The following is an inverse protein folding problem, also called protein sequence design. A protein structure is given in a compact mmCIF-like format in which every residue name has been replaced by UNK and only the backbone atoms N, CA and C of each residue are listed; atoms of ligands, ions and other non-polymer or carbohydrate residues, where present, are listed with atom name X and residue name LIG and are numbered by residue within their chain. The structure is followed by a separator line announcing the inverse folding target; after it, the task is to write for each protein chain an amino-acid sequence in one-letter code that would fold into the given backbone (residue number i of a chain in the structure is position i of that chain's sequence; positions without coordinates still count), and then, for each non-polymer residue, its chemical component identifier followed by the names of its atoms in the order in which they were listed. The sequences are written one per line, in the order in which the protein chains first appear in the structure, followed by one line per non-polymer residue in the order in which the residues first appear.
data_IF_627566080568
#
_entry.id   IF_627566080568
#
_cell.length_a   1.000
_cell.length_b   1.000
_cell.length_c   1.000
_cell.angle_alpha   90.00
_cell.angle_beta   90.00
_cell.angle_gamma   90.00
#
_symmetry.space_group_name_H-M   'P 1'
#
loop_
_entity.id
_entity.type
_entity.pdbx_description
1 polymer ?
#
# COMPACT_ATOMS: atom_id res chain seq x y z
N UNK A 1 6.02 -30.38 -2.28
CA UNK A 1 6.04 -29.37 -2.05
C UNK A 1 5.02 -29.90 -0.25
N UNK A 2 5.87 -28.61 0.63
CA UNK A 2 5.19 -28.81 1.88
C UNK A 2 3.80 -27.99 2.21
N UNK A 3 2.72 -28.79 2.28
CA UNK A 3 1.44 -28.26 1.93
C UNK A 3 1.25 -27.66 3.47
N UNK A 4 2.07 -27.70 4.33
CA UNK A 4 1.90 -26.98 5.89
C UNK A 4 2.45 -25.72 6.07
N UNK A 5 1.43 -24.59 6.41
CA UNK A 5 2.08 -23.32 6.83
C UNK A 5 3.33 -23.59 7.52
N UNK A 6 4.61 -23.32 7.73
CA UNK A 6 5.33 -22.87 9.25
C UNK A 6 4.77 -21.28 9.45
N UNK A 7 4.64 -21.51 10.90
CA UNK A 7 4.14 -20.16 11.77
C UNK A 7 4.46 -18.96 11.60
N UNK A 8 6.08 -19.01 11.20
CA UNK A 8 6.69 -17.83 10.36
C UNK A 8 6.03 -17.46 9.25
N UNK A 9 5.70 -18.37 8.29
CA UNK A 9 4.90 -17.65 6.76
C UNK A 9 3.73 -16.83 7.26
N UNK A 10 3.19 -17.49 8.13
CA UNK A 10 1.54 -17.03 8.77
C UNK A 10 2.44 -15.57 9.19
N UNK A 11 2.72 -15.38 10.18
CA UNK A 11 3.43 -14.38 10.56
C UNK A 11 3.91 -13.13 9.86
N UNK A 12 4.43 -13.40 8.73
CA UNK A 12 4.75 -12.72 7.57
C UNK A 12 3.67 -12.40 6.43
N UNK A 13 2.54 -13.38 6.47
CA UNK A 13 1.71 -12.89 6.16
C UNK A 13 0.57 -11.90 6.22
N UNK A 14 0.39 -11.77 7.87
CA UNK A 14 -0.04 -11.10 8.44
C UNK A 14 0.27 -9.97 8.71
N UNK A 15 1.89 -9.45 9.11
CA UNK A 15 2.31 -8.61 9.19
C UNK A 15 2.00 -8.06 8.10
N UNK A 16 2.29 -8.59 6.99
CA UNK A 16 2.19 -8.05 5.31
C UNK A 16 1.05 -7.05 5.22
N UNK A 17 -0.25 -7.94 5.73
CA UNK A 17 -1.90 -7.38 5.60
C UNK A 17 -1.50 -6.51 6.68
N UNK A 18 -1.21 -6.47 7.99
CA UNK A 18 -1.81 -4.96 8.75
C UNK A 18 -0.91 -3.81 8.49
N UNK A 19 0.56 -3.94 7.94
CA UNK A 19 1.57 -2.85 6.92
C UNK A 19 0.60 -2.17 6.51
N UNK A 20 -0.33 -3.05 5.63
CA UNK A 20 -1.00 -2.69 4.24
C UNK A 20 -2.28 -1.90 4.89
N UNK A 21 -3.15 -1.99 5.72
CA UNK A 21 -4.13 -1.47 6.49
C UNK A 21 -3.82 -0.47 7.15
N UNK A 22 -2.63 -0.38 7.50
CA UNK A 22 -2.16 0.92 8.58
C UNK A 22 -2.28 1.96 7.34
N UNK A 23 -1.33 1.34 6.57
CA UNK A 23 -0.64 2.56 5.17
C UNK A 23 -1.77 2.64 4.83
N UNK A 24 -2.62 2.16 4.66
CA UNK A 24 -4.27 2.63 4.02
C UNK A 24 -4.69 3.59 4.71
N UNK A 25 -4.83 3.36 5.59
CA UNK A 25 -5.63 4.12 6.75
C UNK A 25 -4.91 5.58 6.94
N UNK A 26 -3.69 5.48 7.16
CA UNK A 26 -2.92 6.69 6.74
C UNK A 26 -2.84 7.45 5.64
N UNK A 27 -2.98 7.19 4.46
CA UNK A 27 -3.03 7.61 3.28
C UNK A 27 -4.76 8.54 2.78
N UNK A 28 -5.16 7.46 3.66
CA UNK A 28 -7.05 8.09 3.37
C UNK A 28 -7.07 9.38 4.74
N UNK A 29 -6.09 9.23 5.54
CA UNK A 29 -6.46 10.32 6.93
C UNK A 29 -5.55 11.34 5.95
N UNK A 30 -4.36 11.65 5.38
CA UNK A 30 -3.53 12.33 5.63
C UNK A 30 -4.75 13.05 3.47
N UNK A 31 -5.18 12.20 2.88
CA UNK A 31 -6.12 13.55 2.17
C UNK A 31 -7.12 13.69 2.41
N UNK A 32 -7.95 13.03 3.49
CA UNK A 32 -8.96 13.72 3.93
C UNK A 32 -8.75 15.27 4.85
N UNK A 33 -7.93 15.24 5.72
CA UNK A 33 -6.92 15.53 5.95
C UNK A 33 -6.68 17.13 4.86
N UNK A 34 -5.77 16.62 3.60
CA UNK A 34 -5.86 17.48 2.82
C UNK A 34 -6.75 18.16 1.86
N UNK A 35 -8.03 18.15 1.90
CA UNK A 35 -9.46 17.76 1.53
C UNK A 35 -9.65 19.26 2.35
N UNK A 36 -9.50 19.04 3.55
CA UNK A 36 -9.98 20.00 5.00
C UNK A 36 -9.21 21.10 4.95
N UNK A 37 -7.99 21.24 4.04
CA UNK A 37 -7.17 22.09 4.30
C UNK A 37 -5.66 22.32 5.13
N UNK A 38 -5.75 20.96 5.79
CA UNK A 38 -4.81 20.66 7.10
C UNK A 38 -3.77 20.21 6.75
N UNK A 39 -3.23 19.56 5.72
CA UNK A 39 -2.28 19.12 5.54
C UNK A 39 -1.80 19.29 3.96
N UNK A 40 -0.26 19.88 3.45
CA UNK A 40 -0.12 20.25 2.46
C UNK A 40 -0.05 19.22 0.94
N UNK A 41 -1.27 18.41 0.42
CA UNK A 41 -1.78 17.47 -0.33
C UNK A 41 -1.88 18.21 -2.10
N UNK A 42 -1.13 18.02 -2.95
CA UNK A 42 -1.18 19.04 -4.19
C UNK A 42 -2.37 18.12 -4.86
N UNK A 43 -2.48 19.06 -5.90
CA UNK A 43 -3.42 18.75 -6.83
C UNK A 43 -2.95 17.42 -7.54
N UNK A 44 -1.61 17.49 -8.02
CA UNK A 44 -0.56 16.80 -8.77
C UNK A 44 -0.70 15.26 -7.85
N UNK A 45 -1.10 15.61 -6.74
CA UNK A 45 -1.28 14.18 -5.55
C UNK A 45 -2.07 13.08 -6.05
N UNK A 46 -3.72 13.54 -6.01
CA UNK A 46 -4.57 13.54 -6.31
C UNK A 46 -4.78 12.44 -7.99
N UNK A 47 -4.52 13.03 -8.98
CA UNK A 47 -4.05 12.98 -10.44
C UNK A 47 -3.02 11.41 -10.03
N UNK A 48 -2.10 11.57 -9.45
CA UNK A 48 -1.22 10.68 -9.41
C UNK A 48 -1.57 9.19 -8.61
N UNK A 49 -2.63 9.43 -7.74
CA UNK A 49 -3.51 8.44 -6.93
C UNK A 49 -4.06 7.58 -8.04
N UNK A 50 -4.43 8.51 -9.08
CA UNK A 50 -5.56 7.29 -9.85
C UNK A 50 -4.55 7.02 -10.86
N UNK A 51 -4.29 7.53 -11.27
CA UNK A 51 -2.33 6.87 -12.14
C UNK A 51 -1.91 5.70 -11.77
N UNK A 52 -1.94 5.56 -10.41
CA UNK A 52 -1.00 4.39 -9.37
C UNK A 52 -2.13 3.33 -9.79
N UNK A 53 -3.06 3.47 -9.43
CA UNK A 53 -4.16 2.40 -9.35
C UNK A 53 -3.93 0.89 -10.15
N UNK A 54 -4.28 1.23 -10.75
CA UNK A 54 -4.35 0.51 -12.43
C UNK A 54 -3.16 0.01 -12.65
N UNK A 55 -1.89 -0.09 -12.82
CA UNK A 55 -0.73 -0.54 -12.77
C UNK A 55 -0.11 -1.45 -11.26
N UNK A 56 -0.41 -1.02 -10.36
CA UNK A 56 -0.38 -1.52 -8.89
C UNK A 56 -1.14 -3.03 -8.90
N UNK A 57 -2.47 -2.88 -9.57
CA UNK A 57 -3.67 -3.89 -9.27
C UNK A 57 -3.09 -4.84 -10.93
N UNK A 58 -3.02 -4.10 -11.69
CA UNK A 58 -2.49 -5.27 -12.38
C UNK A 58 -1.05 -6.23 -12.16
N UNK A 59 0.27 -5.24 -11.49
CA UNK A 59 1.19 -5.99 -11.07
C UNK A 59 1.14 -6.74 -10.12
N UNK A 60 -0.22 -6.76 -8.68
CA UNK A 60 -0.98 -7.65 -7.86
C UNK A 60 -1.11 -8.81 -8.65
N UNK A 61 -2.20 -8.43 -9.57
CA UNK A 61 -2.91 -9.75 -10.02
C UNK A 61 -1.72 -10.80 -10.64
N UNK A 62 -1.01 -10.28 -11.72
CA UNK A 62 0.23 -10.87 -12.32
C UNK A 62 1.14 -11.79 -11.46
N UNK A 63 1.19 -11.20 -10.12
CA UNK A 63 2.15 -11.65 -8.82
C UNK A 63 1.39 -13.13 -8.73
N UNK A 64 -0.10 -12.72 -8.23
CA UNK A 64 -0.66 -13.40 -7.57
C UNK A 64 -0.69 -15.23 -8.95
N UNK A 65 -1.60 -14.40 -9.75
CA UNK A 65 -1.62 -15.79 -10.78
C UNK A 65 -0.29 -16.57 -11.57
N UNK A 66 0.70 -15.50 -11.34
CA UNK A 66 1.92 -16.61 -10.94
C UNK A 66 2.41 -17.70 -9.76
N UNK A 67 2.53 -16.94 -8.61
CA UNK A 67 2.16 -17.51 -7.67
C UNK A 67 1.82 -18.96 -7.91
N UNK A 68 -0.11 -19.17 -8.13
CA UNK A 68 -0.91 -19.65 -8.30
C UNK A 68 -0.72 -20.79 -9.32
N UNK A 69 -0.17 -20.29 -10.59
CA UNK A 69 0.65 -21.43 -11.33
C UNK A 69 2.02 -21.87 -11.33
N UNK A 70 1.96 -21.39 -10.20
CA UNK A 70 3.72 -21.56 -9.62
C UNK A 70 3.18 -23.11 -8.56
N UNK A 71 2.01 -23.49 -8.63
CA UNK A 71 1.84 -24.35 -7.48
C UNK A 71 2.15 -23.62 -5.43
N UNK A 72 2.34 -22.82 -5.37
CA UNK A 72 2.26 -21.94 -4.32
C UNK A 72 1.17 -22.07 -3.50
N UNK A 73 1.83 -22.06 -2.16
CA UNK A 73 0.14 -22.39 -1.17
C UNK A 73 -0.74 -21.14 -0.98
N UNK A 74 -2.02 -21.26 -0.69
CA UNK A 74 -2.48 -20.05 -0.57
C UNK A 74 -2.13 -18.61 0.24
N UNK A 75 -1.69 -19.25 1.11
CA UNK A 75 -0.70 -18.10 2.14
C UNK A 75 -0.10 -17.65 1.22
N UNK A 76 1.35 -18.02 0.35
CA UNK A 76 2.15 -17.68 -0.41
C UNK A 76 1.55 -16.93 -1.49
N UNK A 77 0.37 -17.49 -1.78
CA UNK A 77 -0.16 -16.77 -3.01
C UNK A 77 -0.95 -15.20 -2.72
N UNK A 78 -1.69 -15.36 -1.38
CA UNK A 78 -1.73 -14.36 -0.83
C UNK A 78 -1.35 -13.40 -0.79
N UNK A 79 0.03 -13.68 -0.12
CA UNK A 79 1.10 -12.49 0.10
C UNK A 79 1.66 -12.02 -1.27
N UNK A 80 2.17 -12.98 -2.46
CA UNK A 80 2.79 -12.01 -3.23
C UNK A 80 1.41 -10.96 -4.40
N UNK A 81 -0.22 -11.33 -4.34
CA UNK A 81 -0.94 -10.68 -4.36
C UNK A 81 -0.59 -9.23 -3.61
N UNK A 82 -0.80 -9.14 -2.04
CA UNK A 82 -0.64 -8.09 -1.71
C UNK A 82 1.11 -7.22 -1.42
N UNK A 83 1.75 -8.10 -1.50
CA UNK A 83 3.20 -6.98 -1.23
C UNK A 83 3.31 -5.98 -2.60
N UNK A 84 2.78 -6.11 -3.28
CA UNK A 84 3.20 -4.76 -4.55
C UNK A 84 1.99 -3.82 -4.49
N UNK A 85 1.35 -4.16 -3.82
CA UNK A 85 -0.16 -2.99 -2.79
C UNK A 85 0.64 -2.68 -2.08
N UNK A 86 1.26 -3.37 -1.32
CA UNK A 86 1.75 -3.01 0.73
C UNK A 86 2.96 -2.05 0.06
N UNK A 87 3.70 -2.35 -1.13
CA UNK A 87 5.28 -1.28 -1.57
C UNK A 87 4.61 -0.18 -1.94
N UNK A 88 3.34 -0.07 -2.89
CA UNK A 88 2.95 1.27 -3.28
C UNK A 88 1.99 2.14 -2.51
N UNK A 89 1.26 1.63 -1.27
CA UNK A 89 0.62 2.16 -0.06
C UNK A 89 2.00 2.57 0.52
N UNK A 90 3.07 2.11 0.97
CA UNK A 90 3.72 2.54 1.26
C UNK A 90 4.84 4.11 1.16
N UNK A 91 4.79 3.58 -0.05
CA UNK A 91 5.63 4.97 -0.99
C UNK A 91 4.52 5.76 -0.92
N UNK A 92 3.22 5.94 -1.13
CA UNK A 92 2.66 6.50 -1.13
C UNK A 92 2.37 7.42 0.54
N UNK A 93 2.13 6.66 1.13
CA UNK A 93 2.17 6.98 3.03
C UNK A 93 3.64 7.67 3.44
N UNK A 94 4.25 7.39 2.77
CA UNK A 94 5.61 7.79 2.91
C UNK A 94 5.62 9.61 2.51
N UNK A 95 5.16 9.34 1.11
CA UNK A 95 5.27 11.02 0.39
C UNK A 95 4.09 11.71 0.85
N UNK A 96 3.09 11.41 1.42
CA UNK A 96 2.11 12.27 1.90
C UNK A 96 2.37 12.75 3.70
N UNK A 97 3.12 11.75 3.98
CA UNK A 97 3.89 12.09 5.12
C UNK A 97 4.35 13.39 5.02
N UNK A 98 5.40 13.46 4.03
CA UNK A 98 6.50 14.30 3.95
C UNK A 98 5.93 15.74 3.84
N UNK A 99 4.78 15.53 3.65
CA UNK A 99 4.14 16.94 2.99
C UNK A 99 3.99 18.12 3.98
N UNK A 100 3.67 17.44 5.43
CA UNK A 100 3.39 17.83 6.87
C UNK A 100 1.88 18.64 6.71
N UNK A 101 1.98 19.28 8.29
CA UNK A 101 0.82 19.96 8.15
C UNK A 101 0.76 21.67 7.48
N UNK A 102 -0.31 21.96 6.78
CA UNK A 102 -0.11 23.48 6.19
C UNK A 102 -0.02 24.69 7.09
N UNK A 103 -0.27 24.41 8.49
CA UNK A 103 0.34 25.47 9.31
C UNK A 103 1.73 25.47 9.81
N UNK A 104 2.42 24.76 9.46
CA UNK A 104 3.90 24.45 9.72
C UNK A 104 4.74 24.87 8.52
N UNK A 105 4.20 25.50 7.34
CA UNK A 105 4.67 26.11 6.08
C UNK A 105 5.38 27.83 6.63
N UNK A 106 6.12 27.98 5.96
CA UNK A 106 6.44 29.44 6.63
C UNK A 106 6.11 30.25 5.54
N UNK A 107 5.70 31.23 6.30
CA UNK A 107 4.58 32.51 5.34
C UNK A 107 5.78 32.92 4.61
N UNK A 108 6.68 33.33 3.83
CA UNK A 108 7.20 33.90 3.08
C UNK A 108 6.56 34.85 2.24
#
# INVERSE_FOLDING_TARGET
MNTIATPAELVRTSVTFWTLMTETQAVMAYRIMGMAGLWAVTGSENRRMVDEKAPAFAEAMMAGSRAMMSGQRPDQIALATMAPLQRRTGHNNRRLARRGPNFLKPHG
#
